data_IF_473762833844
#
_entry.id   IF_473762833844
#
_cell.length_a   1.000
_cell.length_b   1.000
_cell.length_c   1.000
_cell.angle_alpha   90.00
_cell.angle_beta   90.00
_cell.angle_gamma   90.00
#
_symmetry.space_group_name_H-M   'P 1'
#
loop_
_entity.id
_entity.type
_entity.pdbx_description
1 polymer ?
#
# COMPACT_ATOMS: atom_id res chain seq x y z
N UNK A 1 9.58 -22.10 -0.92
CA UNK A 1 8.62 -22.29 -0.39
C UNK A 1 7.98 -24.08 -0.17
N UNK A 2 7.37 -24.14 -1.39
CA UNK A 2 7.22 -25.61 -1.66
C UNK A 2 7.59 -26.71 -1.08
N UNK A 3 8.88 -27.16 -1.32
CA UNK A 3 9.69 -28.03 -0.67
C UNK A 3 10.25 -28.30 0.44
N UNK A 4 10.43 -27.04 1.48
CA UNK A 4 10.42 -26.78 3.10
C UNK A 4 9.12 -27.22 3.80
N UNK A 5 7.35 -26.63 2.49
CA UNK A 5 6.67 -26.96 3.28
C UNK A 5 6.24 -28.27 3.38
N UNK A 6 6.90 -29.71 2.63
CA UNK A 6 6.61 -30.83 2.42
C UNK A 6 7.16 -31.19 4.03
N UNK A 7 8.59 -30.90 4.30
CA UNK A 7 8.98 -31.61 5.41
C UNK A 7 8.41 -30.74 6.80
N UNK A 8 7.23 -30.96 7.31
CA UNK A 8 6.50 -30.53 8.49
C UNK A 8 7.87 -30.59 9.84
N UNK A 9 9.20 -31.10 10.14
CA UNK A 9 9.71 -30.78 10.99
C UNK A 9 10.67 -29.72 11.16
N UNK A 10 10.68 -28.90 9.66
CA UNK A 10 11.21 -27.37 9.02
C UNK A 10 9.96 -26.67 9.75
N UNK A 11 8.93 -26.42 9.44
CA UNK A 11 7.85 -25.90 10.79
C UNK A 11 7.96 -26.25 11.90
N UNK A 12 8.10 -27.28 12.81
CA UNK A 12 8.19 -27.23 13.73
C UNK A 12 9.12 -26.48 14.70
N UNK A 13 10.45 -26.25 13.86
CA UNK A 13 11.64 -25.84 14.41
C UNK A 13 10.97 -24.46 14.36
N UNK A 14 10.55 -23.72 13.13
CA UNK A 14 10.06 -22.70 12.66
C UNK A 14 9.21 -21.80 13.72
N UNK A 15 8.12 -22.68 14.27
CA UNK A 15 6.92 -22.73 15.20
C UNK A 15 7.20 -22.87 16.76
N UNK A 16 9.08 -23.37 17.23
CA UNK A 16 9.96 -23.39 18.00
C UNK A 16 10.17 -21.83 18.65
N UNK A 17 10.47 -20.87 17.84
CA UNK A 17 11.00 -20.11 17.79
C UNK A 17 9.79 -18.53 19.02
N UNK A 18 10.44 -18.52 20.12
CA UNK A 18 9.73 -17.63 21.12
C UNK A 18 9.41 -16.25 20.61
N UNK A 19 8.13 -16.07 20.71
CA UNK A 19 6.99 -15.06 20.45
C UNK A 19 8.08 -13.48 20.69
N UNK A 20 8.80 -13.27 21.90
CA UNK A 20 10.11 -12.30 21.72
C UNK A 20 10.58 -12.08 20.57
N UNK A 21 11.41 -13.07 19.97
CA UNK A 21 12.19 -12.90 18.93
C UNK A 21 11.38 -12.98 17.98
N UNK A 22 10.34 -13.43 17.69
CA UNK A 22 9.28 -12.74 16.52
C UNK A 22 8.97 -11.65 16.38
N UNK A 23 8.36 -11.29 17.56
CA UNK A 23 8.23 -9.59 17.79
C UNK A 23 9.11 -8.43 17.31
N UNK A 24 10.48 -8.91 17.76
CA UNK A 24 11.79 -8.20 17.32
C UNK A 24 11.88 -7.97 15.74
N UNK A 25 11.82 -9.39 15.25
CA UNK A 25 12.18 -9.56 13.97
C UNK A 25 11.05 -8.85 12.87
N UNK A 26 9.42 -8.62 13.47
CA UNK A 26 8.67 -7.90 12.50
C UNK A 26 9.04 -6.72 13.12
N UNK A 27 9.50 -6.08 14.07
CA UNK A 27 9.96 -4.37 14.49
C UNK A 27 10.72 -4.25 13.26
N UNK A 28 11.97 -4.95 13.48
CA UNK A 28 12.26 -4.67 11.94
C UNK A 28 12.13 -4.76 10.84
N UNK A 29 11.55 -5.73 10.18
CA UNK A 29 10.77 -6.09 9.02
C UNK A 29 9.91 -4.89 8.87
N UNK A 30 9.25 -4.47 9.43
CA UNK A 30 7.48 -3.96 9.28
C UNK A 30 8.52 -2.22 9.22
N UNK A 31 9.57 -1.68 9.91
CA UNK A 31 10.52 -0.28 9.86
C UNK A 31 11.40 -0.72 8.44
N UNK A 32 11.57 -1.58 7.90
CA UNK A 32 12.06 -1.57 6.88
C UNK A 32 11.71 -1.55 5.09
N UNK A 33 10.30 -2.10 5.88
CA UNK A 33 9.33 -2.30 4.78
C UNK A 33 8.85 -0.59 5.08
N UNK A 34 8.36 0.00 5.80
CA UNK A 34 8.09 1.42 5.83
C UNK A 34 8.52 2.32 5.21
N UNK A 35 10.05 1.91 5.33
CA UNK A 35 11.62 3.34 5.19
C UNK A 35 11.10 2.36 3.21
N UNK A 36 10.83 1.58 2.77
CA UNK A 36 10.68 1.33 1.44
C UNK A 36 9.77 2.01 0.50
N UNK A 37 8.59 2.20 1.24
CA UNK A 37 6.80 2.73 1.17
C UNK A 37 7.59 4.47 0.91
N UNK A 38 8.07 5.06 2.01
CA UNK A 38 8.48 6.07 2.22
C UNK A 38 10.10 6.73 0.72
N UNK A 39 10.75 5.95 0.53
CA UNK A 39 11.75 5.91 -0.71
C UNK A 39 11.05 6.07 -2.15
N UNK A 40 10.07 5.95 -1.73
CA UNK A 40 9.22 6.30 -3.16
C UNK A 40 7.91 8.09 -3.65
N UNK A 41 7.99 8.33 -2.36
CA UNK A 41 8.04 9.91 -2.12
C UNK A 41 8.98 10.67 -2.44
N UNK A 42 10.46 10.27 -2.63
CA UNK A 42 11.56 10.99 -3.46
C UNK A 42 11.03 11.00 -5.07
N UNK A 43 10.04 10.58 -5.59
CA UNK A 43 10.06 11.03 -6.94
C UNK A 43 8.63 12.16 -7.19
N UNK A 44 8.09 12.46 -5.41
CA UNK A 44 7.18 13.37 -5.08
C UNK A 44 7.89 14.61 -4.98
N UNK A 45 7.33 15.61 -5.38
CA UNK A 45 7.63 17.48 -4.85
C UNK A 45 7.37 17.47 -2.79
N UNK A 46 8.12 17.65 -2.44
CA UNK A 46 8.16 17.39 -0.85
C UNK A 46 8.22 19.02 -0.46
N UNK A 47 8.37 19.72 -1.44
CA UNK A 47 8.35 21.17 -1.02
C UNK A 47 7.33 21.90 -1.24
N UNK A 48 6.36 21.36 -1.84
CA UNK A 48 4.93 21.77 -2.21
C UNK A 48 4.08 21.57 -1.51
N UNK A 49 3.25 22.64 -0.88
CA UNK A 49 2.41 22.68 0.43
C UNK A 49 1.41 20.99 0.07
N UNK A 50 0.64 21.40 -1.26
CA UNK A 50 -0.75 20.44 -1.66
C UNK A 50 0.22 19.10 -1.17
N UNK A 51 1.44 18.67 -1.44
CA UNK A 51 2.01 17.12 -1.22
C UNK A 51 2.18 17.15 0.08
N UNK A 52 2.80 17.88 0.91
CA UNK A 52 2.48 17.75 1.89
C UNK A 52 1.29 17.61 3.31
N UNK A 53 0.64 18.25 2.38
CA UNK A 53 -0.81 18.00 2.91
C UNK A 53 -1.66 17.34 3.03
N UNK A 54 -1.68 16.35 1.56
CA UNK A 54 -2.19 15.41 1.27
C UNK A 54 -1.49 14.22 2.02
N UNK A 55 -0.10 14.42 1.99
CA UNK A 55 0.72 12.74 2.82
C UNK A 55 -0.04 12.77 4.24
N UNK A 56 0.39 14.14 5.12
CA UNK A 56 -0.17 14.67 6.74
C UNK A 56 -1.58 14.09 6.85
N UNK A 57 -2.59 14.82 6.05
CA UNK A 57 -3.42 14.46 5.80
C UNK A 57 -4.12 12.99 5.90
N UNK A 58 -3.72 12.40 5.10
CA UNK A 58 -3.72 10.57 4.76
C UNK A 58 -3.02 9.82 5.88
N UNK A 59 -2.42 10.14 5.93
CA UNK A 59 -1.61 9.26 7.44
C UNK A 59 -2.23 9.43 8.70
N UNK A 60 -2.45 10.66 9.06
CA UNK A 60 -3.80 10.93 10.11
C UNK A 60 -4.98 10.46 10.25
N UNK A 61 -5.80 10.53 8.80
CA UNK A 61 -6.85 9.91 8.45
C UNK A 61 -7.21 8.12 8.69
N UNK A 62 -5.86 8.11 7.94
CA UNK A 62 -5.46 6.31 7.93
C UNK A 62 -5.27 5.51 9.38
N UNK A 63 -5.12 6.29 10.63
CA UNK A 63 -4.98 6.17 11.78
C UNK A 63 -6.02 6.55 12.66
N UNK A 64 -6.68 7.60 12.48
CA UNK A 64 -7.89 8.11 12.89
C UNK A 64 -9.20 7.07 12.96
N UNK A 65 -9.88 7.04 11.13
CA UNK A 65 -10.91 6.44 11.00
C UNK A 65 -11.23 4.54 11.88
N UNK A 66 -9.79 4.19 11.52
CA UNK A 66 -9.97 2.78 11.84
C UNK A 66 -10.08 3.27 13.37
N UNK A 67 -9.70 4.22 13.97
CA UNK A 67 -10.01 3.55 15.61
C UNK A 67 -11.03 4.25 15.61
N UNK A 68 -11.56 4.91 14.86
CA UNK A 68 -13.23 4.95 15.23
C UNK A 68 -13.86 3.98 14.90
N UNK A 69 -13.98 3.41 13.88
CA UNK A 69 -14.49 2.33 13.16
C UNK A 69 -14.66 1.04 14.68
N UNK A 70 -13.16 1.20 14.93
CA UNK A 70 -12.84 -0.72 15.96
C UNK A 70 -13.63 0.28 17.44
N UNK A 71 -13.33 1.29 17.98
CA UNK A 71 -13.62 1.63 19.19
C UNK A 71 -15.29 1.96 18.93
N UNK A 72 -16.00 2.12 18.24
CA UNK A 72 -18.06 2.22 17.73
C UNK A 72 -18.15 0.60 18.12
N UNK A 73 -17.24 -0.04 17.14
CA UNK A 73 -17.79 -1.68 17.50
C UNK A 73 -17.29 -2.44 19.37
N UNK A 74 -16.66 -1.65 19.87
CA UNK A 74 -16.60 -2.36 21.24
C UNK A 74 -17.43 -1.54 21.97
N UNK A 75 -18.30 -0.70 21.94
CA UNK A 75 -18.94 0.48 22.68
C UNK A 75 -20.17 0.04 22.13
N UNK A 76 -20.95 -0.15 21.00
CA UNK A 76 -22.37 -0.77 20.44
C UNK A 76 -22.47 -2.17 20.09
N UNK A 77 -21.71 -2.92 20.06
CA UNK A 77 -21.75 -4.11 19.84
C UNK A 77 -21.84 -4.55 17.80
N UNK A 78 -21.88 -3.22 17.17
CA UNK A 78 -22.26 -3.14 15.89
C UNK A 78 -21.38 -2.40 15.22
N UNK A 79 -20.98 -2.26 13.78
CA UNK A 79 -20.13 -1.39 13.15
C UNK A 79 -21.09 0.13 13.01
N UNK A 80 -20.22 1.16 12.61
CA UNK A 80 -21.34 2.43 12.49
C UNK A 80 -22.50 2.87 11.38
N UNK A 81 -22.21 1.58 10.54
CA UNK A 81 -22.74 1.93 9.38
C UNK A 81 -24.11 0.47 9.51
N UNK A 82 -25.16 1.34 9.22
CA UNK A 82 -26.24 0.55 9.69
C UNK A 82 -27.10 0.85 8.14
N UNK A 83 -26.88 -0.30 7.25
CA UNK A 83 -27.51 0.19 5.85
C UNK A 83 -29.28 -0.79 5.88
N UNK A 84 -29.03 -1.77 6.75
CA UNK A 84 -30.23 -2.68 6.90
C UNK A 84 -29.82 -4.07 5.73
N UNK A 85 -28.77 -4.28 5.92
CA UNK A 85 -27.99 -5.62 4.78
C UNK A 85 -26.53 -5.57 5.46
N UNK A 86 -26.61 -7.25 5.91
CA UNK A 86 -25.55 -7.66 7.06
C UNK A 86 -24.03 -7.62 6.76
N UNK A 87 -24.41 -7.88 5.12
CA UNK A 87 -23.45 -8.51 3.89
C UNK A 87 -22.71 -6.86 4.25
N UNK A 88 -23.73 -5.75 3.39
CA UNK A 88 -23.14 -4.86 3.35
C UNK A 88 -22.24 -3.86 4.31
N UNK A 89 -22.86 -4.02 5.47
CA UNK A 89 -22.40 -3.46 6.83
C UNK A 89 -20.86 -3.92 7.65
N UNK A 90 -20.61 -5.37 7.03
CA UNK A 90 -19.64 -5.88 7.11
C UNK A 90 -18.57 -5.42 6.41
N UNK A 91 -18.82 -5.18 4.70
CA UNK A 91 -17.84 -4.73 3.95
C UNK A 91 -17.55 -3.13 4.19
N UNK A 92 -18.20 -2.47 4.57
CA UNK A 92 -17.82 -1.44 4.88
C UNK A 92 -16.76 -1.64 6.52
N UNK A 93 -17.09 -1.89 7.40
CA UNK A 93 -16.58 -2.31 8.69
C UNK A 93 -15.13 -2.88 8.34
N UNK A 94 -14.47 -3.53 7.12
CA UNK A 94 -13.37 -4.32 6.79
C UNK A 94 -12.89 -3.18 6.02
N UNK A 95 -13.42 -2.50 5.41
CA UNK A 95 -12.67 -1.35 4.57
C UNK A 95 -12.33 -0.06 5.14
N UNK A 96 -13.23 0.17 6.55
CA UNK A 96 -13.13 1.44 7.15
C UNK A 96 -11.54 1.04 8.46
N UNK A 97 -11.99 -0.23 8.82
CA UNK A 97 -11.27 -0.57 10.21
C UNK A 97 -9.37 -0.72 9.56
N UNK A 98 -9.43 -0.81 8.16
CA UNK A 98 -8.04 -0.93 7.56
C UNK A 98 -6.95 -0.05 7.14
N UNK A 99 -5.99 0.40 7.90
CA UNK A 99 -5.16 2.18 7.70
C UNK A 99 -4.85 1.99 6.61
N UNK A 100 -4.14 1.10 6.06
CA UNK A 100 -3.75 1.17 4.68
C UNK A 100 -4.38 1.90 3.59
N UNK A 101 -5.53 0.87 3.85
CA UNK A 101 -6.96 1.21 2.79
C UNK A 101 -7.43 2.66 2.93
N UNK A 102 -7.60 3.03 3.71
CA UNK A 102 -8.25 4.58 4.11
C UNK A 102 -7.31 5.96 3.92
N UNK A 103 -6.02 5.18 4.10
CA UNK A 103 -4.75 6.61 3.72
C UNK A 103 -4.56 6.66 2.74
N UNK A 104 -4.70 5.28 1.86
CA UNK A 104 -4.83 4.97 0.07
C UNK A 104 -6.18 6.17 -0.68
N UNK A 105 -7.27 5.66 0.21
CA UNK A 105 -8.60 6.01 -0.88
C UNK A 105 -8.60 7.33 -0.35
N UNK A 106 -8.29 8.03 0.54
CA UNK A 106 -8.40 9.78 1.10
C UNK A 106 -7.07 10.62 0.45
N UNK A 107 -5.29 9.66 0.34
CA UNK A 107 -4.60 10.28 -0.81
C UNK A 107 -5.18 10.46 -2.49
N UNK A 108 -5.94 9.43 -2.91
CA UNK A 108 -6.02 9.50 -4.17
C UNK A 108 -7.39 10.47 -4.43
N UNK A 109 -7.61 10.52 -3.31
CA UNK A 109 -9.31 11.20 -3.44
C UNK A 109 -8.78 12.87 -3.51
N UNK A 110 -7.51 12.91 -2.36
CA UNK A 110 -7.19 14.50 -2.44
C UNK A 110 -6.19 14.93 -3.71
N UNK A 111 -5.30 13.73 -4.11
CA UNK A 111 -4.45 14.11 -5.09
C UNK A 111 -5.46 14.20 -6.06
N UNK A 112 -6.74 13.58 -6.62
CA UNK A 112 -7.80 13.93 -7.45
C UNK A 112 -8.27 15.62 -7.30
N UNK A 113 -8.85 15.80 -6.06
CA UNK A 113 -9.28 16.81 -5.93
C UNK A 113 -8.46 18.06 -6.31
N UNK A 114 -7.48 18.15 -5.41
CA UNK A 114 -6.34 19.09 -5.26
C UNK A 114 -5.56 19.22 -6.55
N UNK A 115 -5.78 18.23 -7.61
CA UNK A 115 -4.91 18.28 -9.17
C UNK A 115 -5.61 19.42 -9.96
N UNK A 116 -6.58 20.65 -9.78
CA UNK A 116 -6.89 21.48 -10.41
C UNK A 116 -5.48 21.67 -11.87
N UNK A 117 -5.81 21.40 -13.01
CA UNK A 117 -5.14 21.65 -13.89
C UNK A 117 -3.93 22.29 -14.47
N UNK A 118 -3.12 22.46 -13.50
CA UNK A 118 -2.05 23.05 -13.75
C UNK A 118 -1.02 22.03 -14.11
N UNK A 119 0.21 22.41 -15.31
CA UNK A 119 0.93 21.30 -15.43
C UNK A 119 2.19 20.98 -14.58
N UNK A 120 2.67 21.60 -13.68
CA UNK A 120 2.94 22.11 -12.31
C UNK A 120 2.66 20.20 -11.43
N UNK A 121 1.19 20.28 -11.07
CA UNK A 121 0.95 19.48 -10.43
C UNK A 121 0.91 18.09 -10.55
N UNK A 122 1.78 17.72 -11.53
CA UNK A 122 1.40 16.34 -12.33
C UNK A 122 3.16 16.36 -12.21
N UNK A 123 4.16 16.97 -12.13
CA UNK A 123 5.57 17.05 -11.33
C UNK A 123 5.63 16.82 -9.91
N UNK A 124 4.89 17.44 -9.16
CA UNK A 124 4.40 17.53 -7.78
C UNK A 124 3.98 16.27 -7.06
N UNK A 125 3.24 15.65 -8.16
CA UNK A 125 2.83 14.30 -7.64
C UNK A 125 3.48 12.65 -8.05
N UNK A 126 4.45 12.99 -8.81
CA UNK A 126 5.62 11.94 -8.99
C UNK A 126 5.08 11.29 -10.61
N UNK A 127 3.22 11.87 -10.76
CA UNK A 127 2.89 10.84 -11.79
C UNK A 127 4.44 11.04 -13.39
N UNK A 128 4.70 11.92 -13.34
CA UNK A 128 5.93 12.27 -14.36
C UNK A 128 6.97 11.26 -14.56
N UNK A 129 7.33 10.86 -13.16
CA UNK A 129 8.01 9.43 -13.20
C UNK A 129 7.74 8.23 -13.45
N UNK A 130 6.57 7.88 -13.33
CA UNK A 130 5.61 6.64 -13.68
C UNK A 130 4.97 6.48 -15.05
N UNK A 131 4.93 7.83 -15.74
CA UNK A 131 4.73 7.59 -17.05
C UNK A 131 5.79 7.02 -17.81
N UNK A 132 7.15 7.26 -17.12
CA UNK A 132 8.12 6.25 -18.48
C UNK A 132 7.83 5.00 -17.99
N UNK A 133 7.11 4.55 -17.33
CA UNK A 133 6.74 2.83 -16.87
C UNK A 133 5.59 2.46 -17.56
N UNK A 134 4.70 3.16 -18.00
CA UNK A 134 3.47 2.93 -18.42
C UNK A 134 3.46 2.06 -19.92
N UNK A 135 4.46 2.51 -20.86
CA UNK A 135 4.88 1.64 -21.69
C UNK A 135 5.57 0.60 -21.63
N UNK A 136 6.09 -0.33 -21.87
CA UNK A 136 7.26 -1.59 -21.88
C UNK A 136 8.41 -0.89 -22.59
N UNK A 137 8.13 -0.27 -24.01
CA UNK A 137 8.99 -0.14 -24.62
C UNK A 137 9.80 1.05 -24.53
N UNK A 138 8.85 2.15 -24.03
CA UNK A 138 9.47 3.56 -23.54
C UNK A 138 10.78 3.76 -22.43
N UNK A 139 11.08 3.05 -22.01
CA UNK A 139 12.58 3.38 -20.84
C UNK A 139 13.36 1.66 -20.88
N UNK A 140 14.50 1.63 -21.34
CA UNK A 140 15.31 -0.08 -21.19
C UNK A 140 15.36 -0.45 -19.95
N UNK A 141 15.28 0.27 -18.93
CA UNK A 141 14.90 -0.09 -17.49
C UNK A 141 13.94 -1.34 -17.69
N UNK A 142 12.56 -1.26 -18.24
CA UNK A 142 11.53 -2.16 -18.22
C UNK A 142 11.92 -3.31 -18.78
N UNK A 143 13.06 -3.35 -19.98
CA UNK A 143 13.36 -4.37 -20.08
C UNK A 143 14.30 -5.57 -19.12
N UNK A 144 14.86 -5.21 -18.26
CA UNK A 144 15.63 -5.43 -17.46
C UNK A 144 14.79 -5.81 -16.20
N UNK A 145 13.64 -5.27 -15.61
CA UNK A 145 12.75 -5.90 -14.73
C UNK A 145 11.86 -6.69 -14.84
N UNK A 146 11.64 -6.70 -16.19
CA UNK A 146 10.31 -7.33 -17.11
C UNK A 146 10.51 -8.52 -17.90
N UNK A 147 11.75 -8.52 -18.21
CA UNK A 147 12.45 -9.38 -19.35
C UNK A 147 12.16 -10.85 -18.75
N UNK A 148 11.19 -11.80 -19.50
CA UNK A 148 10.54 -12.98 -19.52
C UNK A 148 12.08 -14.21 -19.40
N UNK A 149 12.58 -15.13 -18.43
CA UNK A 149 13.92 -15.69 -18.31
C UNK A 149 13.92 -16.67 -19.24
N UNK A 150 15.07 -16.94 -19.86
CA UNK A 150 15.32 -17.65 -20.83
C UNK A 150 15.47 -16.76 -22.30
N UNK A 151 15.05 -15.20 -22.28
CA UNK A 151 15.01 -15.24 -23.70
C UNK A 151 13.67 -15.43 -23.83
N UNK A 152 12.58 -15.75 -23.19
CA UNK A 152 11.40 -15.92 -23.74
C UNK A 152 10.79 -14.43 -23.94
N UNK A 153 10.94 -13.11 -23.74
CA UNK A 153 10.67 -11.81 -24.46
C UNK A 153 10.82 -11.93 -25.94
N UNK A 154 11.60 -12.70 -26.52
CA UNK A 154 11.52 -12.49 -28.06
C UNK A 154 10.62 -13.10 -29.11
N UNK A 155 9.86 -13.93 -28.48
CA UNK A 155 9.11 -14.61 -28.63
C UNK A 155 7.39 -14.50 -28.07
N UNK A 156 7.49 -13.52 -26.76
CA UNK A 156 5.99 -13.08 -26.56
C UNK A 156 6.47 -11.56 -26.23
N UNK A 157 6.27 -10.55 -27.91
CA UNK A 157 6.63 -9.29 -27.46
C UNK A 157 5.26 -8.61 -26.45
N UNK A 158 6.03 -7.92 -25.43
CA UNK A 158 4.79 -6.63 -24.80
C UNK A 158 4.71 -5.51 -25.99
N UNK A 159 3.09 -5.82 -26.71
CA UNK A 159 2.88 -4.69 -27.59
C UNK A 159 2.55 -3.47 -26.31
#
# INVERSE_FOLDING_TARGET
MLFFSVIGKFGAILASIPLPIIGALYCVLFALMSAAGFDLLQFCNLNSYRTKFILGFSIYMGLSVPQYFNGYVITTGHGPVLSGSATFDQIMQVIFTSPATVAGVIAYFLDLTLARRHPLTRKDSGRHWWAKFKYYGRDPRSEEFYSLPYGLSKYFPSV
#
